data_IF_567820127644
#
_entry.id   IF_567820127644
#
_cell.length_a   1.000
_cell.length_b   1.000
_cell.length_c   1.000
_cell.angle_alpha   90.00
_cell.angle_beta   90.00
_cell.angle_gamma   90.00
#
_symmetry.space_group_name_H-M   'P 1'
#
loop_
_entity.id
_entity.type
_entity.pdbx_description
1 polymer ?
#
# COMPACT_ATOMS: atom_id res chain seq x y z
N UNK A 1 -7.62 16.84 4.00
CA UNK A 1 -8.79 15.60 5.12
C UNK A 1 -8.87 16.24 6.41
N UNK A 2 -9.98 16.70 6.63
CA UNK A 2 -10.04 16.81 8.41
C UNK A 2 -9.35 16.12 9.39
N UNK A 3 -8.18 16.39 10.50
CA UNK A 3 -7.94 15.38 11.20
C UNK A 3 -8.55 14.25 11.69
N UNK A 4 -9.98 14.38 12.19
CA UNK A 4 -10.94 13.09 12.67
C UNK A 4 -10.87 12.18 11.95
N UNK A 5 -10.95 12.34 10.63
CA UNK A 5 -11.13 11.81 9.11
C UNK A 5 -9.71 11.10 9.00
N UNK A 6 -8.65 11.36 9.07
CA UNK A 6 -7.34 11.17 9.08
C UNK A 6 -6.78 10.01 9.73
N UNK A 7 -7.14 10.49 11.46
CA UNK A 7 -6.95 9.11 12.31
C UNK A 7 -8.03 8.14 12.15
N UNK A 8 -9.43 8.21 11.77
CA UNK A 8 -9.86 7.07 11.60
C UNK A 8 -9.56 6.02 10.17
N UNK A 9 -8.98 6.86 9.14
CA UNK A 9 -8.72 6.24 8.02
C UNK A 9 -7.25 5.56 8.29
N UNK A 10 -6.71 6.04 9.47
CA UNK A 10 -4.96 5.25 9.76
C UNK A 10 -5.91 4.25 10.38
N UNK A 11 -6.47 4.67 11.68
CA UNK A 11 -6.94 3.07 12.46
C UNK A 11 -7.65 1.66 11.26
N UNK A 12 -8.46 2.28 10.27
CA UNK A 12 -9.62 1.16 9.34
C UNK A 12 -7.81 0.49 8.77
N UNK A 13 -7.10 1.65 8.00
CA UNK A 13 -6.24 1.28 7.68
C UNK A 13 -4.96 0.12 8.63
N UNK A 14 -4.81 0.78 9.32
CA UNK A 14 -4.25 -0.24 10.95
C UNK A 14 -4.52 -2.24 10.42
N UNK A 15 -5.61 -2.07 11.51
CA UNK A 15 -6.42 -3.17 11.06
C UNK A 15 -6.64 -4.13 10.20
N UNK A 16 -6.95 -3.38 8.95
CA UNK A 16 -6.91 -3.70 7.64
C UNK A 16 -5.99 -4.67 7.03
N UNK A 17 -4.73 -3.56 7.62
CA UNK A 17 -3.23 -4.48 6.63
C UNK A 17 -2.48 -5.14 7.34
N UNK A 18 -2.90 -4.98 9.02
CA UNK A 18 -2.23 -6.16 9.77
C UNK A 18 -2.86 -7.00 9.37
N UNK A 19 -4.58 -7.46 9.47
CA UNK A 19 -4.59 -8.46 8.79
C UNK A 19 -4.55 -9.00 7.87
N UNK A 20 -4.65 -8.39 6.83
CA UNK A 20 -3.95 -8.70 5.56
C UNK A 20 -2.61 -9.17 5.49
N UNK A 21 -1.59 -8.93 6.06
CA UNK A 21 -0.22 -9.29 6.50
C UNK A 21 -0.62 -10.00 7.30
N UNK A 22 -1.13 -10.75 8.10
CA UNK A 22 -1.08 -11.79 8.89
C UNK A 22 -1.70 -12.95 7.67
N UNK A 23 -3.01 -12.61 7.07
CA UNK A 23 -3.62 -13.72 6.08
C UNK A 23 -3.07 -14.29 5.14
N UNK A 24 -1.97 -13.14 4.48
CA UNK A 24 -1.62 -13.16 2.91
C UNK A 24 -0.08 -13.39 3.07
N UNK A 25 0.51 -12.84 3.75
CA UNK A 25 1.98 -12.89 3.55
C UNK A 25 2.59 -13.44 5.05
N UNK A 26 2.38 -13.50 6.25
CA UNK A 26 2.52 -14.65 7.31
C UNK A 26 1.87 -16.04 7.24
N UNK A 27 0.99 -16.11 6.82
CA UNK A 27 0.66 -17.15 6.67
C UNK A 27 1.01 -18.01 5.26
N UNK A 28 1.21 -17.23 4.25
CA UNK A 28 1.40 -18.20 2.79
C UNK A 28 3.65 -18.23 2.80
N UNK A 29 4.26 -17.77 4.17
CA UNK A 29 5.34 -18.05 4.09
C UNK A 29 6.15 -16.75 2.97
N UNK A 30 5.31 -15.41 2.56
CA UNK A 30 5.81 -14.73 1.82
C UNK A 30 6.88 -13.77 2.58
N UNK A 31 6.52 -13.45 4.25
CA UNK A 31 7.39 -12.87 4.52
C UNK A 31 7.52 -13.33 6.07
N UNK A 32 8.47 -13.32 6.63
CA UNK A 32 8.78 -13.57 8.45
C UNK A 32 9.46 -12.72 9.03
N UNK A 33 8.77 -12.22 10.44
CA UNK A 33 9.23 -11.51 11.31
C UNK A 33 10.00 -12.20 12.49
N UNK A 34 11.38 -11.04 13.22
CA UNK A 34 12.45 -11.67 13.59
C UNK A 34 12.24 -11.05 15.15
N UNK A 35 11.73 -9.56 15.44
CA UNK A 35 11.63 -8.82 16.58
C UNK A 35 10.93 -9.42 17.68
N UNK A 36 10.92 -8.96 18.50
CA UNK A 36 10.07 -9.45 19.83
C UNK A 36 9.88 -8.64 20.20
N UNK A 37 8.69 -8.27 21.20
CA UNK A 37 7.86 -9.52 21.51
C UNK A 37 6.72 -9.60 19.86
N UNK A 38 6.02 -11.11 19.97
CA UNK A 38 5.70 -10.69 18.81
C UNK A 38 4.38 -11.24 18.95
N UNK A 39 2.53 -11.59 18.27
CA UNK A 39 1.79 -12.31 18.51
C UNK A 39 1.11 -12.42 17.57
N UNK A 40 1.03 -13.75 16.80
CA UNK A 40 0.53 -14.64 15.54
C UNK A 40 1.63 -14.06 14.74
N UNK A 41 3.09 -14.43 15.07
CA UNK A 41 4.33 -14.41 14.36
C UNK A 41 4.44 -13.12 13.39
N UNK A 42 3.88 -11.91 13.74
CA UNK A 42 4.00 -10.62 13.77
C UNK A 42 4.58 -9.76 15.31
N UNK A 43 5.46 -9.42 14.54
CA UNK A 43 5.87 -8.06 15.59
C UNK A 43 5.09 -7.11 16.00
N UNK A 44 5.11 -6.93 17.68
CA UNK A 44 3.67 -5.94 18.01
C UNK A 44 3.20 -4.34 17.31
N UNK A 45 4.99 -4.01 16.48
CA UNK A 45 4.88 -2.93 16.06
C UNK A 45 3.85 -3.07 14.53
N UNK A 46 3.88 -3.68 14.01
CA UNK A 46 2.93 -4.17 12.56
C UNK A 46 1.97 -3.27 13.07
N UNK A 47 0.90 -3.16 13.26
CA UNK A 47 -0.44 -2.10 13.50
C UNK A 47 0.13 -0.73 13.62
N UNK A 48 1.30 -0.45 14.42
CA UNK A 48 1.57 1.07 14.61
C UNK A 48 2.06 1.12 13.05
N UNK A 49 2.86 0.62 12.54
CA UNK A 49 4.06 0.87 11.18
C UNK A 49 2.39 0.90 10.57
N UNK A 50 1.53 0.06 10.11
CA UNK A 50 0.48 0.89 9.45
C UNK A 50 -0.70 1.63 9.85
N UNK A 51 -1.04 2.40 11.16
CA UNK A 51 -0.84 3.04 11.39
C UNK A 51 -0.71 4.52 10.98
N UNK A 52 0.89 4.40 10.82
CA UNK A 52 1.13 5.15 10.37
C UNK A 52 1.37 5.92 9.07
N UNK A 53 1.65 4.61 8.01
CA UNK A 53 1.27 4.66 6.72
C UNK A 53 0.14 5.05 6.07
N UNK A 54 -0.89 4.73 7.24
CA UNK A 54 -2.55 5.32 6.87
C UNK A 54 -2.75 6.33 6.69
N UNK A 55 -1.80 7.21 7.65
CA UNK A 55 -1.40 8.82 7.98
C UNK A 55 -0.46 9.74 6.50
N UNK A 56 0.48 8.96 6.69
CA UNK A 56 1.82 9.37 5.71
C UNK A 56 1.45 9.41 4.26
N UNK A 57 0.62 8.20 3.91
CA UNK A 57 0.62 8.17 2.73
C UNK A 57 -0.41 8.95 2.11
N UNK A 58 -1.75 9.33 2.72
CA UNK A 58 -2.52 9.83 2.31
C UNK A 58 -2.22 11.75 2.32
N UNK A 59 -1.26 11.84 3.36
CA UNK A 59 -0.51 13.14 3.12
C UNK A 59 0.55 13.52 1.94
N UNK A 60 1.06 12.56 1.77
CA UNK A 60 2.02 12.30 0.80
C UNK A 60 1.47 12.67 -1.02
N UNK A 61 0.14 12.13 -0.90
CA UNK A 61 -0.47 12.47 -1.73
C UNK A 61 -1.16 13.81 -1.70
N UNK A 62 -1.71 14.39 -0.46
CA UNK A 62 -1.60 15.66 -0.42
C UNK A 62 -0.82 17.02 -0.77
N UNK A 63 0.20 16.01 -1.17
CA UNK A 63 1.56 17.17 -1.43
C UNK A 63 1.49 16.98 -2.97
N UNK A 64 1.56 15.97 -3.60
CA UNK A 64 1.83 15.73 -5.00
C UNK A 64 1.00 15.59 -5.74
N UNK A 65 -0.10 14.94 -5.36
CA UNK A 65 -1.82 14.79 -6.13
C UNK A 65 -2.51 15.37 -6.57
N UNK A 66 -3.10 14.96 -7.63
CA UNK A 66 -4.51 16.06 -7.92
C UNK A 66 -4.96 16.84 -6.79
N UNK A 67 -6.03 17.43 -7.80
CA UNK A 67 -6.83 18.13 -6.63
C UNK A 67 -8.02 17.53 -6.11
N UNK A 68 -8.40 17.37 -4.85
CA UNK A 68 -9.27 16.77 -4.99
C UNK A 68 -10.62 16.53 -5.50
N UNK A 69 -11.11 15.21 -6.36
CA UNK A 69 -12.03 15.11 -6.76
C UNK A 69 -12.94 14.85 -6.01
N UNK A 70 -14.24 14.51 -5.74
CA UNK A 70 -15.44 13.57 -5.40
C UNK A 70 -15.23 12.23 -5.87
N UNK A 71 -14.62 11.38 -4.89
CA UNK A 71 -15.14 9.73 -5.45
C UNK A 71 -16.39 9.21 -4.48
N UNK A 72 -17.11 8.96 -5.53
CA UNK A 72 -18.27 8.01 -4.74
C UNK A 72 -18.16 6.48 -3.82
N UNK A 73 -19.05 5.98 -3.19
CA UNK A 73 -18.52 4.88 -2.89
C UNK A 73 -18.14 3.78 -3.42
N UNK A 74 -18.57 4.27 -4.62
CA UNK A 74 -18.33 2.53 -5.97
C UNK A 74 -16.77 2.84 -5.98
N UNK A 75 -16.37 3.93 -6.53
CA UNK A 75 -14.64 4.23 -6.52
C UNK A 75 -14.16 3.93 -5.71
N UNK A 76 -14.23 4.49 -4.00
CA UNK A 76 -13.87 3.52 -2.90
C UNK A 76 -13.77 2.06 -3.13
N UNK A 77 -15.05 2.05 -3.39
CA UNK A 77 -15.17 -0.03 -3.03
C UNK A 77 -14.11 -0.52 -4.19
N UNK A 78 -14.24 0.18 -5.70
CA UNK A 78 -13.02 -0.43 -6.53
C UNK A 78 -11.78 -0.56 -6.02
N UNK A 79 -11.04 0.92 -5.65
CA UNK A 79 -10.14 1.25 -5.25
C UNK A 79 -9.09 0.25 -3.75
N UNK A 80 -10.12 -0.21 -3.04
CA UNK A 80 -10.14 -0.88 -1.61
C UNK A 80 -9.62 -2.54 -2.50
N UNK A 81 -11.50 -2.85 -3.09
CA UNK A 81 -11.16 -4.11 -3.89
C UNK A 81 -9.76 -4.18 -4.49
N UNK A 82 -9.42 -3.44 -5.42
CA UNK A 82 -7.58 -3.51 -6.28
C UNK A 82 -6.92 -3.80 -5.13
N UNK A 83 -6.66 -2.79 -4.44
CA UNK A 83 -5.20 -2.57 -2.85
C UNK A 83 -5.03 -4.17 -2.53
N UNK A 84 -6.07 -4.89 -2.16
CA UNK A 84 -6.39 -5.95 -1.19
C UNK A 84 -6.31 -6.89 -2.37
N UNK A 85 -7.04 -7.50 -3.48
CA UNK A 85 -6.90 -8.50 -4.15
C UNK A 85 -5.45 -8.33 -4.55
N UNK A 86 -4.86 -7.24 -4.95
CA UNK A 86 -3.30 -7.16 -5.34
C UNK A 86 -2.23 -7.58 -4.11
N UNK A 87 -2.80 -7.25 -2.43
CA UNK A 87 -2.21 -7.80 -1.59
C UNK A 87 -2.01 -9.04 -1.22
N UNK A 88 -3.35 -9.86 -1.78
CA UNK A 88 -3.83 -11.52 -1.36
C UNK A 88 -2.91 -12.11 -2.39
N UNK A 89 -3.12 -11.67 -3.71
CA UNK A 89 -2.37 -12.29 -4.87
C UNK A 89 -1.04 -12.45 -5.13
N UNK A 90 -0.59 -11.11 -4.48
CA UNK A 90 1.42 -11.37 -4.22
C UNK A 90 1.98 -12.41 -3.09
N UNK A 91 0.88 -12.46 -1.90
CA UNK A 91 1.16 -13.74 -1.19
C UNK A 91 0.69 -15.07 -1.14
N UNK A 92 0.64 -15.44 -3.31
CA UNK A 92 -0.53 -16.43 -3.50
C UNK A 92 0.02 -17.30 -4.84
N UNK A 93 1.18 -16.10 -5.03
CA UNK A 93 2.20 -16.34 -6.31
C UNK A 93 3.05 -17.28 -5.91
N UNK A 94 3.80 -17.96 -6.52
CA UNK A 94 5.02 -18.66 -6.66
C UNK A 94 5.94 -17.44 -6.99
N UNK A 95 7.20 -17.93 -6.21
CA UNK A 95 8.40 -16.83 -6.67
C UNK A 95 8.59 -16.40 -8.39
N UNK A 96 8.38 -17.47 -9.07
CA UNK A 96 9.07 -17.36 -10.27
C UNK A 96 8.10 -16.50 -11.31
N UNK A 97 6.54 -16.29 -10.73
CA UNK A 97 5.67 -15.51 -11.59
C UNK A 97 5.71 -13.82 -11.10
N UNK A 98 6.63 -13.37 -10.11
CA UNK A 98 7.08 -11.83 -8.93
C UNK A 98 7.14 -11.02 -9.98
N UNK A 99 7.83 -11.02 -11.34
CA UNK A 99 8.20 -10.30 -12.45
C UNK A 99 6.97 -9.92 -13.57
N UNK A 100 6.59 -10.85 -13.45
CA UNK A 100 5.12 -10.95 -14.88
C UNK A 100 4.19 -10.47 -13.67
N UNK A 101 3.78 -10.88 -12.60
CA UNK A 101 2.45 -9.97 -11.88
C UNK A 101 3.21 -8.69 -11.49
N UNK A 102 3.92 -8.28 -11.25
CA UNK A 102 4.90 -6.93 -11.23
C UNK A 102 4.61 -5.75 -12.10
N UNK A 103 4.78 -6.23 -13.57
CA UNK A 103 4.28 -5.98 -14.96
C UNK A 103 3.15 -5.52 -15.25
N UNK A 104 1.88 -6.93 -14.52
CA UNK A 104 0.76 -6.80 -14.90
C UNK A 104 0.03 -5.54 -13.99
N UNK A 105 0.87 -5.28 -12.51
CA UNK A 105 0.22 -4.38 -11.74
C UNK A 105 1.03 -3.08 -12.19
N UNK A 106 2.13 -3.08 -13.01
CA UNK A 106 2.21 -1.86 -13.71
C UNK A 106 1.47 -1.27 -14.63
N UNK A 107 1.35 -1.91 -15.57
CA UNK A 107 0.29 -2.12 -16.71
C UNK A 107 -1.43 -1.77 -16.13
N UNK A 108 -1.77 -2.24 -15.44
CA UNK A 108 -2.82 -1.90 -14.80
C UNK A 108 -3.05 -0.47 -14.42
N UNK A 109 -1.77 -0.24 -13.40
CA UNK A 109 -1.55 1.28 -12.92
C UNK A 109 -1.69 2.21 -14.32
N UNK A 110 -0.42 2.10 -14.91
CA UNK A 110 -0.62 2.79 -15.96
C UNK A 110 -1.76 3.10 -16.87
N UNK A 111 -2.39 2.02 -17.12
CA UNK A 111 -3.84 2.32 -17.47
C UNK A 111 -5.17 2.97 -16.90
N UNK A 112 -4.69 2.81 -15.33
CA UNK A 112 -5.74 3.77 -14.50
C UNK A 112 -5.37 5.23 -14.84
N UNK A 113 -4.23 4.78 -14.48
CA UNK A 113 -3.69 6.70 -14.96
C UNK A 113 -3.74 7.43 -16.47
N UNK A 114 -3.56 6.98 -16.89
CA UNK A 114 -3.46 7.71 -18.41
C UNK A 114 -5.23 7.70 -18.82
N UNK A 115 -6.22 6.95 -18.61
CA UNK A 115 -7.07 7.16 -18.83
C UNK A 115 -8.21 8.13 -17.23
N UNK A 116 -7.09 8.12 -16.41
CA UNK A 116 -7.52 9.26 -15.26
C UNK A 116 -7.65 10.72 -15.71
N UNK A 117 -8.53 11.61 -14.88
CA UNK A 117 -7.23 12.99 -15.49
C UNK A 117 -6.33 13.42 -14.23
N UNK A 118 -5.72 14.52 -14.62
CA UNK A 118 -4.86 14.98 -14.16
C UNK A 118 -3.28 14.02 -14.13
N UNK A 119 -2.90 13.16 -14.99
CA UNK A 119 -1.69 12.19 -15.29
C UNK A 119 -1.11 12.44 -14.20
N UNK A 120 -0.45 14.22 -14.79
CA UNK A 120 1.22 14.10 -14.09
C UNK A 120 0.82 14.42 -12.49
N UNK A 121 0.22 14.70 -11.41
CA UNK A 121 0.37 14.68 -9.92
C UNK A 121 -0.19 13.57 -10.16
N UNK A 122 -0.69 12.60 -10.73
CA UNK A 122 -1.21 11.57 -10.05
C UNK A 122 -0.37 10.29 -9.95
N UNK A 123 0.79 10.52 -11.14
CA UNK A 123 2.03 9.89 -11.59
C UNK A 123 2.76 10.18 -10.48
N UNK A 124 3.02 11.87 -9.94
CA UNK A 124 3.88 12.41 -8.64
C UNK A 124 3.69 11.83 -7.55
N UNK A 125 2.27 11.47 -7.28
CA UNK A 125 2.15 11.31 -6.04
C UNK A 125 2.14 9.41 -5.76
N UNK A 126 1.85 8.91 -7.12
CA UNK A 126 1.70 7.39 -6.69
C UNK A 126 3.38 7.03 -6.79
N UNK A 127 4.51 7.71 -7.61
CA UNK A 127 5.73 6.77 -7.78
C UNK A 127 6.39 7.76 -6.35
N UNK A 128 5.94 8.70 -5.98
CA UNK A 128 6.58 9.33 -4.30
C UNK A 128 5.91 8.35 -3.33
N UNK A 129 4.60 7.64 -3.32
CA UNK A 129 4.64 7.13 -2.16
C UNK A 129 4.73 5.01 -2.55
N UNK A 130 5.43 4.81 -3.77
CA UNK A 130 5.89 3.51 -4.36
C UNK A 130 7.37 3.56 -3.70
N UNK A 131 7.96 5.32 -3.92
CA UNK A 131 9.21 4.74 -3.38
C UNK A 131 9.51 5.18 -1.93
N UNK A 132 8.86 6.04 -1.57
CA UNK A 132 8.78 5.60 -0.03
C UNK A 132 7.99 4.95 0.67
N UNK A 133 7.34 4.05 0.40
CA UNK A 133 7.12 2.34 0.52
C UNK A 133 8.09 1.31 0.18
N UNK A 134 8.95 1.15 -0.65
CA UNK A 134 10.22 0.45 -0.66
C UNK A 134 11.28 0.88 0.19
N UNK A 135 11.19 1.96 -0.14
CA UNK A 135 12.51 2.39 1.32
C UNK A 135 12.30 1.95 2.21
N UNK A 136 11.46 2.35 2.69
CA UNK A 136 11.20 2.05 4.50
C UNK A 136 10.76 1.13 4.87
N UNK A 137 10.43 -0.12 3.67
CA UNK A 137 10.29 -1.54 3.88
C UNK A 137 11.51 -2.31 4.01
N UNK A 138 12.44 -1.96 2.86
CA UNK A 138 13.80 -2.41 2.53
C UNK A 138 14.62 -1.72 3.88
N UNK A 139 14.69 -0.75 4.34
CA UNK A 139 15.07 -0.37 6.02
C UNK A 139 14.98 -1.15 6.89
N UNK A 140 13.61 -1.35 6.71
CA UNK A 140 13.35 -2.18 8.10
C UNK A 140 13.18 -3.64 8.15
N UNK A 141 13.68 -4.14 6.83
CA UNK A 141 13.98 -5.57 6.38
C UNK A 141 15.49 -5.65 6.92
N UNK A 142 16.40 -4.67 6.17
CA UNK A 142 17.91 -4.86 6.35
C UNK A 142 18.40 -3.92 7.89
N UNK A 143 17.00 -3.82 8.55
CA UNK A 143 17.20 -3.86 10.06
C UNK A 143 16.77 -5.08 11.19
N UNK A 144 16.49 -5.87 10.22
CA UNK A 144 16.24 -7.68 10.84
C UNK A 144 14.72 -7.58 11.76
N UNK A 145 13.63 -6.42 11.01
CA UNK A 145 12.56 -6.51 11.75
C UNK A 145 11.72 -7.81 11.29
N UNK A 146 11.83 -8.14 9.95
CA UNK A 146 10.99 -8.64 8.74
C UNK A 146 12.19 -9.25 7.89
N UNK A 147 12.20 -10.15 6.90
CA UNK A 147 12.43 -10.69 5.83
C UNK A 147 11.65 -11.60 4.75
N UNK A 148 11.53 -10.90 3.58
CA UNK A 148 11.16 -11.67 2.34
C UNK A 148 11.08 -12.95 1.91
N UNK A 149 10.57 -13.94 2.10
CA UNK A 149 10.91 -15.50 1.70
C UNK A 149 12.05 -15.52 -0.22
N UNK A 150 11.69 -14.50 -0.92
CA UNK A 150 11.62 -14.34 -2.08
C UNK A 150 12.23 -12.72 -2.40
N UNK A 151 13.29 -12.01 -1.91
CA UNK A 151 13.64 -10.78 -1.96
C UNK A 151 13.96 -10.79 -3.64
N UNK A 152 14.03 -9.39 -4.30
CA UNK A 152 14.42 -9.11 -5.24
C UNK A 152 15.65 -8.22 -5.63
N UNK A 153 14.58 -7.04 -4.66
CA UNK A 153 15.57 -5.36 -4.94
C UNK A 153 15.78 -4.54 -3.80
N UNK A 154 16.58 -4.29 -3.00
CA UNK A 154 17.08 -3.62 -1.61
C UNK A 154 16.17 -4.47 -0.88
N UNK A 155 16.15 -6.00 -0.54
CA UNK A 155 15.47 -6.63 0.21
C UNK A 155 14.02 -6.77 -0.27
N UNK A 156 13.44 -6.09 -0.71
CA UNK A 156 11.93 -6.33 -1.16
C UNK A 156 11.92 -7.06 -2.63
N UNK A 157 10.63 -7.77 -2.66
CA UNK A 157 9.95 -8.36 -3.91
C UNK A 157 9.75 -7.33 -4.78
N UNK A 158 10.24 -7.57 -5.91
CA UNK A 158 9.63 -6.61 -7.25
C UNK A 158 8.20 -6.24 -7.94
N UNK A 159 7.28 -7.20 -7.13
CA UNK A 159 5.57 -6.67 -7.22
C UNK A 159 5.41 -5.65 -5.80
N UNK A 160 6.33 -5.53 -4.80
CA UNK A 160 5.49 -4.22 -3.75
C UNK A 160 5.82 -2.88 -4.26
N UNK A 161 6.67 -2.63 -5.58
CA UNK A 161 6.52 -1.23 -6.17
C UNK A 161 5.20 -0.55 -6.88
N UNK A 162 4.93 -1.50 -7.51
CA UNK A 162 3.61 -1.10 -8.16
C UNK A 162 2.18 -1.85 -7.07
N UNK A 163 2.59 -2.51 -6.46
CA UNK A 163 1.29 -2.60 -4.97
C UNK A 163 0.96 -1.28 -4.62
N UNK A 164 2.41 -0.52 -4.21
CA UNK A 164 2.05 1.12 -3.14
C UNK A 164 1.80 1.76 -4.72
N UNK A 165 1.87 1.87 -5.96
CA UNK A 165 1.31 2.57 -6.78
C UNK A 165 -0.46 2.60 -6.91
N UNK A 166 -0.99 1.14 -7.09
CA UNK A 166 -2.06 1.36 -6.71
C UNK A 166 -2.65 1.67 -4.92
N UNK A 167 -1.88 1.30 -4.08
CA UNK A 167 -2.00 2.23 -2.57
C UNK A 167 -2.30 3.56 -2.46
N UNK A 168 -1.28 4.53 -3.64
CA UNK A 168 -1.62 5.50 -3.71
C UNK A 168 -2.93 6.15 -4.89
N UNK A 169 -3.09 5.47 -5.69
CA UNK A 169 -4.44 5.61 -6.66
C UNK A 169 -5.77 5.72 -5.44
N UNK A 170 -5.59 4.55 -4.93
CA UNK A 170 -6.66 4.25 -3.75
C UNK A 170 -6.52 5.64 -2.39
N UNK A 171 -5.83 6.30 -2.08
CA UNK A 171 -5.60 7.20 -1.25
C UNK A 171 -6.05 8.16 -1.88
N UNK A 172 -5.55 8.40 -3.08
CA UNK A 172 -6.55 9.77 -3.45
C UNK A 172 -7.69 9.28 -3.64
N UNK A 173 -8.60 8.66 -3.85
CA UNK A 173 -9.94 8.35 -3.93
C UNK A 173 -10.44 8.38 -2.51
N UNK A 174 -9.64 8.04 -1.67
CA UNK A 174 -9.65 8.27 -0.10
C UNK A 174 -10.06 10.18 -0.11
N UNK A 175 -8.80 10.62 -0.09
CA UNK A 175 -8.69 12.11 0.12
C UNK A 175 -10.03 12.84 -0.57
N UNK A 176 -10.22 12.71 -1.73
CA UNK A 176 -11.70 12.64 -2.82
C UNK A 176 -12.74 12.92 -2.07
N UNK A 177 -13.19 11.57 -1.30
CA UNK A 177 -14.35 11.25 -0.51
C UNK A 177 -14.33 12.40 0.70
N UNK A 178 -13.21 12.77 1.17
CA UNK A 178 -13.17 13.27 2.69
C UNK A 178 -12.66 14.82 2.80
N UNK A 179 -12.35 15.29 1.42
CA UNK A 179 -11.90 16.88 1.35
C UNK A 179 -13.03 17.72 0.40
N UNK A 180 -14.44 16.51 -0.14
CA UNK A 180 -15.52 17.75 -0.16
C UNK A 180 -16.77 17.26 0.36
N UNK A 181 -16.48 16.59 1.52
CA UNK A 181 -17.96 15.99 2.42
C UNK A 181 -17.80 16.93 3.78
N UNK A 182 -16.81 18.17 3.48
CA UNK A 182 -16.92 18.66 5.05
C UNK A 182 -16.96 20.31 4.69
#
# INVERSE_FOLDING_TARGET
>A
MPPRTALLVALVASVWLTLCDQLFHVRTDTLEYHWTPQVADQHVLVPATFFFAGLVIPATVGWFGPEPRYADDRDLAIGFGIVTLAYLVSGLLPESLAVAYALVLLAAWAYRVYTGPEWLPTVMASVSVAVGGVIVESVLSGLGQFDYAHPDVASVPWWLFPLYLHGALFAIDVRGRFAVAG
#
